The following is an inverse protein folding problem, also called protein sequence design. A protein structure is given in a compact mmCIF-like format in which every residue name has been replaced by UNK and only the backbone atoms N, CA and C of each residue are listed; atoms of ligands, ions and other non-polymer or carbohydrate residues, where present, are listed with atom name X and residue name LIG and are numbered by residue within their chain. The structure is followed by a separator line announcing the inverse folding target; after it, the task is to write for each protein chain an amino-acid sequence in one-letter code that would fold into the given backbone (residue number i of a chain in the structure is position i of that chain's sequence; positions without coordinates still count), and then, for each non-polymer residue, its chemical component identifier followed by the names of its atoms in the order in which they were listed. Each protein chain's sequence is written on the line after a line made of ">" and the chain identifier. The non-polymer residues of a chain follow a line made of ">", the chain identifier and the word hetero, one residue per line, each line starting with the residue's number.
data_IF_863330848791
#
_entry.id   IF_863330848791
#
_cell.length_a   1.000
_cell.length_b   1.000
_cell.length_c   1.000
_cell.angle_alpha   90.00
_cell.angle_beta   90.00
_cell.angle_gamma   90.00
#
_symmetry.space_group_name_H-M   'P 1'
#
loop_
_entity.id
_entity.type
_entity.pdbx_description
1 polymer ?
#
# COMPACT_ATOMS: atom_id res chain seq x y z
N UNK A 1 23.24 -18.21 8.44
CA UNK A 1 21.47 -18.03 8.54
C UNK A 1 21.10 -17.29 7.38
N UNK A 2 21.23 -16.01 6.93
CA UNK A 2 20.85 -15.55 6.16
C UNK A 2 20.85 -15.91 4.46
N UNK A 3 22.50 -16.25 4.24
CA UNK A 3 22.80 -16.78 3.15
C UNK A 3 22.02 -18.15 2.81
N UNK A 4 22.14 -19.14 3.93
CA UNK A 4 21.34 -20.53 3.70
C UNK A 4 20.33 -20.48 3.61
N UNK A 5 19.54 -19.01 3.80
CA UNK A 5 18.04 -19.37 3.25
C UNK A 5 17.89 -18.94 1.97
N UNK A 6 18.89 -18.00 1.44
CA UNK A 6 18.93 -17.53 -0.17
C UNK A 6 19.16 -18.54 -1.03
N UNK A 7 19.86 -19.51 -0.51
CA UNK A 7 20.43 -20.87 -1.59
C UNK A 7 19.47 -21.91 -1.67
N UNK A 8 18.67 -21.92 -0.16
CA UNK A 8 17.51 -23.00 -0.10
C UNK A 8 16.22 -22.37 -0.76
N UNK A 9 16.08 -20.85 -0.82
CA UNK A 9 15.21 -20.58 -1.69
C UNK A 9 15.61 -20.54 -3.24
N UNK A 10 16.53 -20.24 -3.75
CA UNK A 10 17.05 -20.49 -5.34
C UNK A 10 16.85 -21.81 -5.69
N UNK A 11 17.12 -22.59 -4.86
CA UNK A 11 17.35 -24.29 -4.58
C UNK A 11 15.47 -24.67 -5.33
N UNK A 12 14.90 -24.38 -4.24
CA UNK A 12 13.27 -24.76 -4.55
C UNK A 12 12.82 -23.73 -5.25
N UNK A 13 13.16 -22.32 -6.13
CA UNK A 13 12.56 -21.88 -6.84
C UNK A 13 12.63 -22.40 -8.13
N UNK A 14 13.97 -23.07 -8.49
CA UNK A 14 14.57 -23.60 -9.69
C UNK A 14 13.91 -25.23 -9.93
N UNK A 15 13.70 -25.58 -9.34
CA UNK A 15 13.33 -26.64 -9.33
C UNK A 15 11.54 -26.70 -9.25
N UNK A 16 10.68 -25.82 -8.95
CA UNK A 16 9.67 -25.40 -9.50
C UNK A 16 8.99 -25.44 -10.80
N UNK A 17 8.02 -26.32 -10.74
CA UNK A 17 7.28 -26.40 -12.35
C UNK A 17 7.15 -25.07 -13.06
N UNK A 18 6.49 -23.83 -12.26
CA UNK A 18 6.11 -22.17 -12.32
C UNK A 18 6.67 -22.05 -11.10
N UNK A 19 7.25 -20.50 -11.76
CA UNK A 19 7.28 -19.02 -10.10
C UNK A 19 6.61 -17.90 -11.00
N UNK A 20 5.78 -17.94 -9.97
CA UNK A 20 4.84 -16.70 -10.59
C UNK A 20 5.46 -15.43 -9.39
N UNK A 21 5.48 -14.60 -10.44
CA UNK A 21 5.40 -12.54 -9.39
C UNK A 21 4.36 -12.36 -9.46
N UNK A 22 3.80 -11.26 -8.62
CA UNK A 22 2.90 -10.44 -7.98
C UNK A 22 2.81 -8.95 -8.47
N UNK A 23 3.90 -8.44 -8.98
CA UNK A 23 4.74 -7.59 -9.54
C UNK A 23 5.28 -7.49 -10.64
N UNK A 24 5.84 -6.67 -11.51
CA UNK A 24 6.82 -6.14 -12.30
C UNK A 24 8.53 -6.69 -12.10
N UNK A 25 8.47 -5.63 -10.54
CA UNK A 25 9.72 -5.64 -10.15
C UNK A 25 10.28 -7.00 -9.28
N UNK A 26 9.22 -7.44 -8.60
CA UNK A 26 9.06 -9.04 -8.22
C UNK A 26 10.05 -9.81 -9.51
N UNK A 27 9.50 -9.37 -10.48
CA UNK A 27 9.69 -10.74 -11.59
C UNK A 27 10.87 -10.22 -12.22
N UNK A 28 11.48 -8.99 -12.39
CA UNK A 28 12.83 -9.18 -12.77
C UNK A 28 14.11 -9.47 -11.71
N UNK A 29 13.51 -9.05 -9.66
CA UNK A 29 14.19 -9.63 -8.64
C UNK A 29 14.38 -11.21 -9.14
N UNK A 30 13.51 -12.06 -9.79
CA UNK A 30 13.23 -12.97 -9.55
C UNK A 30 14.39 -13.51 -11.23
N UNK A 31 14.41 -12.85 -12.49
CA UNK A 31 15.15 -12.49 -13.13
C UNK A 31 16.56 -12.73 -12.83
N UNK A 32 17.16 -12.16 -11.93
CA UNK A 32 18.23 -11.33 -11.17
C UNK A 32 18.69 -12.35 -10.34
N UNK A 33 17.56 -13.26 -10.11
CA UNK A 33 17.93 -14.04 -8.93
C UNK A 33 18.10 -15.52 -9.71
N UNK A 34 18.32 -15.88 -11.02
CA UNK A 34 18.56 -16.38 -11.65
C UNK A 34 17.44 -17.73 -11.97
N UNK A 35 16.37 -17.20 -12.05
CA UNK A 35 14.87 -17.33 -12.19
C UNK A 35 14.56 -17.85 -13.70
N UNK A 36 14.34 -18.80 -14.39
CA UNK A 36 13.78 -18.92 -15.99
C UNK A 36 12.48 -18.84 -16.00
N UNK A 37 12.05 -17.53 -16.56
CA UNK A 37 10.66 -16.72 -17.24
C UNK A 37 10.02 -17.25 -15.86
N UNK A 38 9.83 -16.39 -14.89
CA UNK A 38 9.11 -16.23 -13.87
C UNK A 38 7.74 -15.25 -14.85
N UNK A 39 6.65 -15.84 -14.41
CA UNK A 39 5.33 -15.70 -15.01
C UNK A 39 4.85 -14.29 -14.39
N UNK A 40 4.52 -13.45 -14.53
CA UNK A 40 3.64 -11.91 -14.04
C UNK A 40 2.26 -12.58 -13.86
N UNK A 41 1.84 -12.65 -12.51
CA UNK A 41 0.00 -12.31 -12.28
C UNK A 41 -0.04 -11.41 -10.93
N UNK A 42 -0.43 -10.56 -11.50
CA UNK A 42 -1.13 -9.45 -10.30
C UNK A 42 -1.82 -9.61 -8.87
N UNK A 43 -2.21 -9.50 -8.37
CA UNK A 43 -3.31 -9.73 -7.14
C UNK A 43 -4.40 -9.22 -7.60
N UNK A 44 -5.29 -9.81 -7.73
CA UNK A 44 -6.78 -9.47 -8.11
C UNK A 44 -7.46 -8.65 -7.24
N UNK A 45 -7.94 -7.28 -7.26
CA UNK A 45 -9.10 -6.08 -6.29
C UNK A 45 -9.79 -7.08 -6.01
N UNK A 46 -10.13 -7.48 -4.65
CA UNK A 46 -11.61 -8.13 -4.26
C UNK A 46 -12.08 -6.96 -3.72
N UNK A 47 -13.15 -6.04 -3.83
CA UNK A 47 -13.75 -5.73 -3.16
C UNK A 47 -15.63 -6.25 -2.76
N UNK A 48 -15.98 -6.23 -1.68
CA UNK A 48 -17.39 -6.72 -1.11
C UNK A 48 -18.32 -5.58 -1.89
N UNK A 49 -19.50 -6.74 -2.57
CA UNK A 49 -20.24 -6.38 -3.19
C UNK A 49 -21.58 -5.04 -1.96
N UNK A 50 -21.03 -5.09 -0.91
CA UNK A 50 -21.99 -3.69 -0.56
C UNK A 50 -20.50 -3.53 0.19
N UNK A 51 -20.34 -2.05 0.52
CA UNK A 51 -19.41 -1.30 1.70
C UNK A 51 -20.24 -0.94 3.16
N UNK A 52 -20.27 -1.57 3.80
CA UNK A 52 -20.83 -0.76 5.27
C UNK A 52 -20.29 0.71 5.62
N UNK A 53 -20.89 1.53 5.58
CA UNK A 53 -20.90 2.99 6.13
C UNK A 53 -21.10 3.33 7.40
N UNK A 54 -21.10 1.73 8.29
CA UNK A 54 -20.91 2.25 9.92
C UNK A 54 -20.40 2.76 10.63
N UNK A 55 -19.30 3.28 10.22
CA UNK A 55 -18.31 3.93 10.75
C UNK A 55 -18.72 4.95 11.78
N UNK A 56 -18.33 5.50 13.11
CA UNK A 56 -19.21 6.31 13.83
C UNK A 56 -17.99 7.14 13.80
N UNK A 57 -17.17 7.58 12.68
CA UNK A 57 -15.98 7.87 12.42
C UNK A 57 -16.23 9.46 11.25
N UNK A 58 -15.95 10.87 12.08
CA UNK A 58 -16.28 11.41 10.79
C UNK A 58 -15.03 11.88 9.62
N UNK A 59 -15.36 11.63 8.55
CA UNK A 59 -15.05 11.50 7.14
C UNK A 59 -13.85 12.22 6.48
N UNK A 60 -13.41 13.00 7.71
CA UNK A 60 -11.99 13.98 7.63
C UNK A 60 -10.64 13.72 8.34
N UNK A 61 -10.62 12.17 7.69
CA UNK A 61 -9.63 11.53 7.98
C UNK A 61 -8.43 11.12 6.83
N UNK A 62 -7.09 11.20 7.01
CA UNK A 62 -6.49 10.21 5.77
C UNK A 62 -6.32 8.86 6.62
N UNK A 63 -6.05 7.99 6.00
CA UNK A 63 -5.77 6.68 6.18
C UNK A 63 -4.34 6.55 5.69
N UNK A 64 -3.75 5.38 6.76
CA UNK A 64 -2.90 4.33 6.51
C UNK A 64 -2.52 2.84 7.07
N UNK A 65 -2.18 1.79 6.36
CA UNK A 65 -2.94 0.33 6.28
C UNK A 65 -1.46 -0.57 6.18
N UNK A 66 -1.30 -1.06 7.26
CA UNK A 66 0.01 -2.21 6.80
C UNK A 66 0.55 -2.43 8.35
N UNK A 67 2.03 -2.88 8.24
CA UNK A 67 2.27 -3.35 9.57
C UNK A 67 3.36 -2.36 9.63
N UNK A 68 3.34 -2.15 11.30
CA UNK A 68 4.03 -1.13 12.03
C UNK A 68 5.72 -1.68 11.79
N UNK A 69 6.66 -1.61 10.95
CA UNK A 69 7.59 -2.01 10.54
C UNK A 69 8.72 -1.14 9.64
N UNK A 70 9.94 -1.22 10.04
CA UNK A 70 10.86 -0.60 9.32
C UNK A 70 10.67 -0.17 7.18
N UNK A 71 10.13 -1.37 6.82
CA UNK A 71 10.30 -1.14 5.88
C UNK A 71 8.85 -0.39 5.17
N UNK A 72 7.52 -0.17 6.07
CA UNK A 72 6.69 0.57 6.09
C UNK A 72 6.75 2.34 6.37
N UNK A 73 8.23 2.71 7.15
CA UNK A 73 8.65 3.83 7.31
C UNK A 73 7.16 5.01 8.17
N UNK A 74 6.56 4.47 8.81
CA UNK A 74 5.34 5.45 9.60
C UNK A 74 6.18 6.44 10.25
N UNK A 75 7.64 6.44 10.45
CA UNK A 75 8.36 7.51 11.37
C UNK A 75 8.31 8.74 10.28
N UNK A 76 8.87 8.60 9.36
CA UNK A 76 8.18 10.00 7.99
C UNK A 76 6.78 10.03 8.13
N UNK A 77 6.19 9.18 7.65
CA UNK A 77 4.54 9.36 7.89
C UNK A 77 4.00 10.24 8.79
N UNK A 78 4.31 10.03 10.12
CA UNK A 78 4.28 11.10 11.27
C UNK A 78 4.64 12.24 11.58
N UNK A 79 6.41 12.20 11.48
CA UNK A 79 6.76 13.20 10.90
C UNK A 79 6.30 14.43 10.04
N UNK A 80 5.76 13.77 8.49
CA UNK A 80 5.26 14.86 8.04
C UNK A 80 4.08 15.48 8.16
N UNK A 81 3.14 14.42 8.51
CA UNK A 81 1.68 14.49 9.33
C UNK A 81 1.76 15.72 10.31
N UNK A 82 3.14 15.98 10.91
CA UNK A 82 2.92 16.94 12.21
C UNK A 82 3.43 17.85 11.59
N UNK A 83 3.96 17.98 10.92
CA UNK A 83 4.87 19.30 9.74
C UNK A 83 3.64 20.08 9.38
N UNK A 84 2.93 19.24 8.49
CA UNK A 84 1.76 19.88 7.42
C UNK A 84 0.48 20.24 8.42
N UNK A 85 0.64 19.59 10.03
CA UNK A 85 -0.20 20.37 10.47
C UNK A 85 -1.51 21.36 10.55
N UNK A 86 -2.38 20.17 9.52
CA UNK A 86 -3.58 20.39 9.49
C UNK A 86 -4.80 19.87 10.68
N UNK A 87 -4.95 20.85 11.57
CA UNK A 87 -6.14 20.74 12.86
C UNK A 87 -7.38 19.93 12.63
N UNK A 88 -8.09 20.30 11.23
CA UNK A 88 -8.99 19.68 11.27
C UNK A 88 -8.88 18.29 10.51
N UNK A 89 -8.14 17.72 10.72
CA UNK A 89 -7.42 16.47 9.83
C UNK A 89 -6.86 15.70 10.66
N UNK A 90 -7.51 14.35 10.75
CA UNK A 90 -7.40 13.32 11.29
C UNK A 90 -6.71 11.94 10.84
N UNK A 91 -5.17 11.72 10.81
CA UNK A 91 -4.81 10.17 10.55
C UNK A 91 -5.12 8.97 11.38
N UNK A 92 -5.29 8.12 10.76
CA UNK A 92 -5.81 6.94 11.21
C UNK A 92 -4.77 6.29 10.72
N UNK A 93 -4.10 4.79 11.72
CA UNK A 93 -3.37 3.99 11.42
C UNK A 93 -3.95 2.60 11.33
N UNK A 94 -3.71 1.64 10.38
CA UNK A 94 -4.27 0.43 10.87
C UNK A 94 -3.51 -0.50 10.82
N UNK A 95 -3.59 -1.34 11.50
CA UNK A 95 -1.89 -2.40 11.81
C UNK A 95 -1.27 -2.32 13.17
N UNK A 96 -0.47 -3.71 13.17
CA UNK A 96 0.20 -3.92 14.31
C UNK A 96 1.64 -4.08 13.63
N UNK A 97 2.64 -3.82 14.53
CA UNK A 97 4.04 -4.30 14.39
C UNK A 97 5.35 -3.80 15.44
N UNK A 98 6.61 -4.36 15.29
CA UNK A 98 7.32 -4.02 16.63
C UNK A 98 7.72 -2.79 16.91
N UNK A 99 7.31 -1.80 15.88
CA UNK A 99 7.63 -0.94 16.00
C UNK A 99 6.38 0.02 17.05
N UNK A 100 5.37 -0.01 17.01
CA UNK A 100 4.24 0.17 17.65
C UNK A 100 4.46 1.19 18.77
N UNK A 101 4.89 0.68 19.90
CA UNK A 101 5.13 1.61 20.58
C UNK A 101 6.06 2.90 20.75
N UNK A 102 7.53 3.09 19.69
CA UNK A 102 8.04 4.03 19.30
C UNK A 102 7.25 4.78 18.27
N UNK A 103 6.61 4.42 17.85
CA UNK A 103 5.67 5.00 16.59
C UNK A 103 4.41 5.87 17.45
N UNK A 104 3.88 5.46 18.56
CA UNK A 104 2.97 6.05 19.88
C UNK A 104 3.67 7.28 20.04
N UNK A 105 4.65 6.74 21.24
CA UNK A 105 5.60 8.04 21.06
C UNK A 105 6.11 9.05 20.59
N UNK A 106 6.11 8.36 18.99
CA UNK A 106 6.61 10.05 18.48
C UNK A 106 5.30 10.52 17.78
N UNK A 107 3.59 9.79 17.64
CA UNK A 107 2.59 10.76 17.37
C UNK A 107 2.20 11.37 18.69
N UNK A 108 2.88 11.40 19.71
CA UNK A 108 1.89 12.29 20.92
C UNK A 108 2.09 13.73 20.53
N UNK A 109 0.68 14.37 20.89
CA UNK A 109 0.89 16.21 20.41
C UNK A 109 0.36 15.84 19.11
N UNK A 110 -0.05 15.32 18.30
CA UNK A 110 -0.62 14.81 16.94
C UNK A 110 -2.49 14.09 16.69
N UNK A 111 -2.58 14.62 16.08
CA UNK A 111 -3.98 13.99 15.67
C UNK A 111 -3.81 12.69 15.00
N UNK A 112 -3.06 11.46 15.66
CA UNK A 112 -3.14 10.36 14.99
C UNK A 112 -3.87 9.08 15.80
N UNK A 113 -4.43 8.78 15.23
CA UNK A 113 -4.90 7.69 15.87
C UNK A 113 -4.70 6.12 15.71
N UNK A 114 -3.96 5.06 16.15
CA UNK A 114 -3.82 3.46 16.09
C UNK A 114 -4.96 2.56 16.31
N UNK A 115 -5.67 2.15 15.20
CA UNK A 115 -6.87 1.23 15.28
C UNK A 115 -6.19 0.02 15.90
N UNK A 116 -4.90 -0.74 15.85
CA UNK A 116 -4.68 -1.81 15.73
C UNK A 116 -4.77 -2.62 14.27
N UNK A 117 -5.06 -3.63 14.28
CA UNK A 117 -5.29 -4.84 12.93
C UNK A 117 -6.71 -4.77 12.75
N UNK A 118 -7.20 -4.46 11.85
CA UNK A 118 -8.40 -4.58 11.33
C UNK A 118 -8.77 -5.61 10.58
N UNK A 119 -9.63 -6.47 10.00
CA UNK A 119 -9.96 -7.28 9.32
C UNK A 119 -11.04 -6.79 8.22
N UNK A 120 -11.88 -5.80 8.28
CA UNK A 120 -12.26 -4.74 7.55
C UNK A 120 -11.57 -3.55 7.10
N UNK A 121 -10.67 -3.58 6.08
CA UNK A 121 -10.18 -2.47 5.92
C UNK A 121 -10.79 -1.52 4.73
N UNK A 122 -11.54 -1.86 3.87
CA UNK A 122 -12.20 -1.50 2.77
C UNK A 122 -13.40 -0.58 3.47
N UNK A 123 -14.40 -0.26 4.47
CA UNK A 123 -15.00 -0.19 5.10
C UNK A 123 -14.39 1.59 5.41
N UNK A 124 -13.03 1.20 6.22
CA UNK A 124 -12.14 2.46 6.42
C UNK A 124 -11.83 3.41 5.57
N UNK A 125 -11.33 2.86 4.02
CA UNK A 125 -10.53 3.57 2.80
C UNK A 125 -12.04 3.96 2.46
N UNK A 126 -13.05 3.27 2.14
CA UNK A 126 -14.17 3.80 1.69
C UNK A 126 -14.82 5.35 2.10
N UNK A 127 -14.04 5.50 3.41
CA UNK A 127 -14.80 7.02 4.18
C UNK A 127 -13.32 8.05 4.16
N UNK A 128 -12.07 7.23 3.61
CA UNK A 128 -11.21 8.47 3.89
C UNK A 128 -10.93 9.25 3.22
N UNK A 129 -10.63 10.20 3.69
CA UNK A 129 -10.48 11.86 2.74
C UNK A 129 -9.45 10.96 1.56
N UNK A 130 -8.15 10.51 2.15
CA UNK A 130 -6.97 10.32 1.21
C UNK A 130 -6.38 9.05 1.64
N UNK A 131 -5.63 8.30 1.42
CA UNK A 131 -4.72 7.14 1.26
C UNK A 131 -3.35 7.78 1.52
N UNK A 132 -2.55 7.10 2.42
CA UNK A 132 -0.81 7.44 2.74
C UNK A 132 -0.17 6.50 3.17
N UNK A 133 0.86 5.81 2.11
CA UNK A 133 1.76 4.55 2.26
C UNK A 133 3.38 5.17 1.93
N UNK A 134 4.10 4.93 3.07
CA UNK A 134 5.33 5.64 2.77
C UNK A 134 6.30 4.53 2.64
N UNK A 135 5.86 3.69 2.27
CA UNK A 135 6.82 2.59 1.98
C UNK A 135 8.34 2.37 1.56
N UNK A 136 9.69 2.09 1.80
CA UNK A 136 10.57 2.16 1.03
C UNK A 136 11.00 1.11 0.27
N UNK A 137 10.24 -0.34 0.51
CA UNK A 137 10.13 -1.35 -0.64
C UNK A 137 8.77 -2.21 -0.28
N UNK A 138 8.18 -2.44 -1.60
CA UNK A 138 7.16 -3.07 -1.46
C UNK A 138 7.02 -4.89 -2.13
N UNK A 139 6.26 -5.36 -2.36
CA UNK A 139 6.18 -6.29 -3.25
C UNK A 139 4.74 -6.44 -4.12
N UNK A 140 3.84 -6.31 -3.46
CA UNK A 140 2.55 -5.83 -4.44
C UNK A 140 1.34 -5.43 -3.34
N UNK A 141 0.93 -4.57 -3.12
CA UNK A 141 0.60 -3.52 -1.81
C UNK A 141 -0.96 -4.01 -2.28
N UNK A 142 -1.28 -4.60 -1.20
CA UNK A 142 -3.21 -4.55 -1.37
C UNK A 142 -3.89 -3.51 -1.01
N UNK A 143 -3.13 -2.84 0.22
CA UNK A 143 -4.08 -1.52 0.25
C UNK A 143 -3.80 -0.22 -0.97
N UNK A 144 -3.13 -0.29 -1.51
CA UNK A 144 -2.87 0.35 -2.56
C UNK A 144 -3.91 0.29 -3.69
N UNK A 145 -4.17 -1.34 -4.41
CA UNK A 145 -4.86 -1.84 -4.98
C UNK A 145 -6.26 -1.35 -4.16
N UNK A 146 -6.72 -1.67 -2.83
CA UNK A 146 -7.71 -1.28 -2.64
C UNK A 146 -8.53 0.09 -2.56
N UNK A 147 -7.39 1.12 -2.69
CA UNK A 147 -7.31 2.49 -2.53
C UNK A 147 -8.08 3.04 -3.73
N UNK A 148 -7.02 2.40 -4.80
CA UNK A 148 -7.31 2.87 -6.33
C UNK A 148 -8.78 2.23 -6.43
N UNK A 149 -9.28 1.14 -5.90
CA UNK A 149 -10.05 0.89 -6.24
C UNK A 149 -11.43 1.43 -6.05
N UNK A 150 -11.08 1.79 -4.92
CA UNK A 150 -12.49 2.68 -4.11
C UNK A 150 -12.45 4.20 -5.02
N UNK A 151 -11.24 4.51 -5.48
CA UNK A 151 -11.36 5.83 -6.22
C UNK A 151 -10.68 6.73 -4.71
N UNK A 152 -10.09 6.36 -3.97
CA UNK A 152 -9.45 7.26 -3.02
C UNK A 152 -7.96 7.59 -3.74
N UNK A 153 -7.83 9.20 -3.69
CA UNK A 153 -6.54 9.91 -3.91
C UNK A 153 -5.76 9.25 -2.76
N UNK A 154 -4.57 9.24 -3.25
CA UNK A 154 -3.34 8.57 -2.43
C UNK A 154 -2.33 9.22 -2.34
N UNK A 155 -1.42 9.56 -1.74
CA UNK A 155 -0.01 9.75 -1.67
C UNK A 155 0.98 8.98 -1.41
N UNK A 156 1.85 8.72 -2.39
CA UNK A 156 2.94 6.69 -2.37
C UNK A 156 3.84 7.14 -2.04
N UNK A 157 4.72 6.38 -1.78
CA UNK A 157 6.19 6.64 -2.06
C UNK A 157 6.19 6.26 -3.44
N UNK A 158 7.41 7.46 -3.82
CA UNK A 158 8.21 6.66 -5.18
C UNK A 158 9.11 5.62 -5.31
N UNK A 159 8.42 4.79 -5.42
CA UNK A 159 9.49 3.12 -5.66
C UNK A 159 7.93 2.57 -6.88
N UNK A 160 8.91 1.62 -7.62
CA UNK A 160 8.78 1.35 -8.85
C UNK A 160 7.29 -0.03 -8.50
N UNK A 161 6.60 -0.38 -7.85
CA UNK A 161 5.72 -1.35 -7.35
C UNK A 161 4.79 -0.68 -6.76
N UNK A 162 4.94 1.18 -6.58
CA UNK A 162 3.19 1.87 -6.84
C UNK A 162 3.27 2.65 -7.87
N UNK A 163 3.92 2.91 -8.59
CA UNK A 163 3.95 3.36 -10.42
C UNK A 163 3.58 2.08 -10.88
N UNK A 164 3.72 1.08 -10.20
CA UNK A 164 2.51 0.14 -11.26
C UNK A 164 1.51 -0.19 -11.23
N UNK A 165 1.03 0.22 -9.73
CA UNK A 165 -0.71 0.72 -10.06
C UNK A 165 -1.08 1.28 -10.12
N UNK A 166 -0.89 3.03 -9.16
CA UNK A 166 -1.35 4.31 -9.59
C UNK A 166 -0.63 4.66 -11.08
N UNK A 167 -0.83 4.98 -12.00
CA UNK A 167 -0.38 5.54 -13.26
C UNK A 167 0.03 6.91 -12.60
N UNK A 168 0.76 7.95 -13.37
CA UNK A 168 0.23 9.43 -12.89
C UNK A 168 -0.58 10.07 -12.46
N UNK A 169 -1.63 9.23 -11.60
CA UNK A 169 -2.56 10.32 -11.11
C UNK A 169 -2.82 10.07 -9.74
N UNK A 170 -1.47 9.32 -8.81
CA UNK A 170 -1.29 9.48 -7.71
C UNK A 170 -0.54 10.54 -7.46
N UNK A 171 -0.22 11.07 -5.73
CA UNK A 171 0.73 12.05 -5.27
C UNK A 171 2.15 10.91 -5.25
N UNK A 172 3.31 11.37 -6.07
CA UNK A 172 4.17 10.23 -5.59
C UNK A 172 5.80 11.24 -4.50
N UNK A 173 5.87 10.34 -3.73
CA UNK A 173 6.49 11.39 -3.00
C UNK A 173 8.29 10.23 -2.62
N UNK A 174 9.01 11.38 -2.79
CA UNK A 174 10.14 10.57 -2.92
C UNK A 174 10.37 9.77 -1.47
N UNK A 175 11.29 8.79 -0.83
CA UNK A 175 11.13 8.06 0.16
C UNK A 175 11.80 9.09 0.97
N UNK A 176 11.26 8.99 1.98
CA UNK A 176 12.04 9.80 3.87
C UNK A 176 11.78 11.00 3.47
N UNK A 177 11.81 11.79 1.90
CA UNK A 177 10.94 13.37 2.25
C UNK A 177 10.00 13.70 2.93
N UNK A 178 10.11 14.15 4.22
CA UNK A 178 9.23 14.70 5.03
C UNK A 178 8.70 16.17 4.66
N UNK A 179 9.07 17.03 3.55
CA UNK A 179 8.60 18.24 3.51
C UNK A 179 7.90 17.92 2.60
N UNK A 180 7.57 17.53 1.20
CA UNK A 180 7.06 16.96 0.09
C UNK A 180 6.03 16.11 0.42
N UNK A 181 6.17 15.11 1.55
CA UNK A 181 5.18 14.50 1.93
C UNK A 181 4.19 15.58 2.62
N UNK A 182 4.67 16.44 3.61
CA UNK A 182 3.59 17.25 4.39
C UNK A 182 3.27 18.38 3.37
N UNK A 183 3.76 18.49 2.26
CA UNK A 183 3.00 19.68 1.13
C UNK A 183 1.99 18.80 0.37
N UNK A 184 2.10 17.92 0.40
CA UNK A 184 1.04 16.78 -0.54
C UNK A 184 -0.18 16.27 0.35
N UNK A 185 0.09 16.13 2.10
CA UNK A 185 -0.53 16.33 2.95
C UNK A 185 -2.00 17.55 2.98
N UNK A 186 -1.29 18.47 2.86
CA UNK A 186 -2.05 20.09 2.75
C UNK A 186 -2.84 19.97 1.90
N UNK A 187 -2.39 20.01 0.41
CA UNK A 187 -2.56 19.74 -0.98
C UNK A 187 -4.36 18.70 -1.09
N UNK A 188 -3.63 18.14 -0.41
CA UNK A 188 -5.06 16.85 -0.62
C UNK A 188 -6.12 17.26 0.64
N UNK A 189 -5.38 17.65 2.05
CA UNK A 189 -6.49 17.98 2.82
C UNK A 189 -7.76 19.22 2.50
N UNK A 190 -6.69 20.49 1.10
CA UNK A 190 -7.73 21.09 0.93
C UNK A 190 -8.21 20.73 0.08
N UNK A 191 -7.70 19.60 -1.18
CA UNK A 191 -8.77 19.31 -2.77
C UNK A 191 -8.78 17.59 -2.71
N UNK A 192 -9.29 17.12 -1.76
CA UNK A 192 -9.28 15.63 -2.29
C UNK A 192 -10.69 15.61 -2.55
N UNK A 193 -10.65 15.01 -4.19
CA UNK A 193 -11.32 14.63 -5.04
C UNK A 193 -11.43 12.58 -5.21
N UNK A 194 -12.78 12.04 -5.24
CA UNK A 194 -12.40 10.38 -5.28
C UNK A 194 -12.46 10.68 -6.89
N UNK A 195 -11.74 9.83 -7.71
CA UNK A 195 -12.06 9.61 -8.95
C UNK A 195 -12.84 8.10 -9.30
N UNK A 196 -12.93 7.55 -10.60
CA UNK A 196 -13.31 7.09 -11.52
C UNK A 196 -12.30 5.62 -11.38
N UNK A 197 -12.08 4.69 -11.29
CA UNK A 197 -10.52 3.83 -11.57
C UNK A 197 -10.99 2.83 -12.41
N UNK A 198 -9.90 2.83 -13.53
CA UNK A 198 -10.13 1.58 -14.05
C UNK A 198 -9.74 -0.24 -13.96
N UNK A 199 -10.56 -0.70 -12.99
CA UNK A 199 -10.38 -1.67 -12.41
C UNK A 199 -9.90 -3.29 -13.35
N UNK A 200 -9.78 -2.63 -14.66
CA UNK A 200 -9.48 -4.11 -15.60
C UNK A 200 -8.56 -4.68 -15.57
N UNK A 201 -7.08 -4.13 -15.47
CA UNK A 201 -5.74 -4.39 -15.43
C UNK A 201 -5.94 -5.85 -14.12
N UNK A 202 -6.95 -5.05 -13.08
CA UNK A 202 -6.77 -6.01 -11.65
C UNK A 202 -7.64 -6.40 -11.33
N UNK A 203 -8.55 -6.74 -12.70
CA UNK A 203 -10.18 -7.39 -12.33
C UNK A 203 -9.92 -9.36 -11.94
N UNK A 204 -11.06 -9.78 -11.06
CA UNK A 204 -11.06 -10.96 -11.24
C UNK A 204 -11.14 -12.23 -12.26
N UNK A 205 -11.81 -11.62 -13.27
CA UNK A 205 -11.71 -12.02 -14.24
C UNK A 205 -10.61 -12.13 -15.40
N UNK A 206 -9.94 -10.79 -15.03
CA UNK A 206 -8.50 -10.88 -16.03
C UNK A 206 -7.07 -12.17 -14.75
N UNK A 207 -7.68 -11.99 -13.95
CA UNK A 207 -7.01 -12.62 -13.20
C UNK A 207 -6.77 -14.41 -13.15
N UNK A 208 -8.38 -14.73 -13.24
CA UNK A 208 -8.81 -15.88 -13.67
C UNK A 208 -8.42 -16.45 -14.83
N UNK A 209 -8.66 -15.64 -15.89
CA UNK A 209 -8.13 -16.14 -17.21
C UNK A 209 -6.61 -15.83 -17.64
N UNK A 210 -5.49 -15.00 -16.45
CA UNK A 210 -4.23 -15.32 -16.66
C UNK A 210 -3.93 -16.45 -15.98
N UNK A 211 -4.29 -16.82 -14.90
CA UNK A 211 -4.11 -17.74 -14.23
C UNK A 211 -4.49 -19.39 -14.78
N UNK A 212 -5.55 -19.13 -15.34
CA UNK A 212 -5.61 -20.41 -16.39
C UNK A 212 -4.94 -20.79 -17.30
N UNK A 213 -4.16 -19.56 -18.23
CA UNK A 213 -3.19 -19.63 -19.18
C UNK A 213 -1.98 -19.88 -18.54
N UNK A 214 -1.56 -19.94 -17.27
CA UNK A 214 -0.25 -20.57 -16.59
C UNK A 214 -0.60 -22.00 -16.47
N UNK A 215 -1.64 -22.64 -16.49
CA UNK A 215 -1.83 -24.11 -16.47
C UNK A 215 -1.72 -24.54 -17.57
N UNK A 216 -2.33 -24.35 -18.56
CA UNK A 216 -2.28 -24.78 -20.00
C UNK A 216 -0.20 -24.86 -20.32
#
# INVERSE_FOLDING_TARGET
>A
MKELNLDLAKLSLSRADKVVANSIECQKELLEFGIKNPLLLNNPIILPKHIENNLNLNKNYALAVGRLSKEKDYETMIKAFKKANCKDLKLIILGEGDLKNSLLELAKGANIEFLGYKKNVITYLANAKFFIQTSLFEGSSNSVLESYALGVPAILSDIPQNREIYNLDACYVPCKDITSLSNSIRKLNENSTKFNPNLTKFSIENFEKTLLGIFK
#
